data_IF_662477088214
#
_entry.id   IF_662477088214
#
_cell.length_a   1.000
_cell.length_b   1.000
_cell.length_c   1.000
_cell.angle_alpha   90.00
_cell.angle_beta   90.00
_cell.angle_gamma   90.00
#
_symmetry.space_group_name_H-M   'P 1'
#
loop_
_entity.id
_entity.type
_entity.pdbx_description
1 polymer ?
#
# COMPACT_ATOMS: atom_id res chain seq x y z
N UNK A 1 -10.30 -8.79 -14.07
CA UNK A 1 -11.34 -7.60 -14.02
C UNK A 1 -12.24 -7.59 -13.43
N UNK A 2 -13.09 -9.20 -14.20
CA UNK A 2 -14.33 -9.45 -13.16
C UNK A 2 -14.50 -9.58 -12.02
N UNK A 3 -13.38 -10.66 -11.28
CA UNK A 3 -13.40 -10.37 -10.02
C UNK A 3 -13.16 -9.32 -8.91
N UNK A 4 -12.41 -9.01 -9.30
CA UNK A 4 -12.35 -6.95 -8.68
C UNK A 4 -13.42 -6.45 -8.74
N UNK A 5 -14.27 -5.82 -9.76
CA UNK A 5 -15.10 -5.46 -9.57
C UNK A 5 -16.90 -5.89 -8.62
N UNK A 6 -16.69 -7.31 -8.33
CA UNK A 6 -17.13 -8.42 -7.47
C UNK A 6 -17.01 -7.99 -6.39
N UNK A 7 -15.60 -8.13 -5.86
CA UNK A 7 -14.97 -7.93 -4.65
C UNK A 7 -15.10 -6.31 -4.27
N UNK A 8 -15.06 -5.14 -5.04
CA UNK A 8 -15.11 -3.99 -4.71
C UNK A 8 -16.43 -3.99 -4.07
N UNK A 9 -17.52 -4.63 -5.02
CA UNK A 9 -18.83 -4.02 -4.78
C UNK A 9 -19.51 -5.14 -3.26
N UNK A 10 -19.10 -6.18 -2.84
CA UNK A 10 -18.83 -6.70 -1.96
C UNK A 10 -18.23 -6.41 -0.79
N UNK A 11 -17.07 -6.03 -1.03
CA UNK A 11 -16.06 -5.41 0.12
C UNK A 11 -15.25 -3.99 -0.10
N UNK A 12 -17.07 -2.81 -0.39
CA UNK A 12 -16.10 -2.09 -0.44
C UNK A 12 -15.09 -1.30 0.59
N UNK A 13 -15.26 -1.24 1.65
CA UNK A 13 -14.58 -0.65 2.76
C UNK A 13 -13.22 -1.35 2.48
N UNK A 14 -12.98 -2.54 2.20
CA UNK A 14 -12.01 -3.68 2.38
C UNK A 14 -10.64 -3.19 1.46
N UNK A 15 -11.87 -2.98 0.43
CA UNK A 15 -10.84 -2.78 -1.10
C UNK A 15 -10.54 -1.27 -0.96
N UNK A 16 -11.02 -0.36 -0.54
CA UNK A 16 -10.75 0.97 -0.54
C UNK A 16 -9.29 1.04 0.35
N UNK A 17 -9.30 0.31 1.85
CA UNK A 17 -8.21 0.24 2.61
C UNK A 17 -7.23 -0.46 2.10
N UNK A 18 -7.82 -2.01 2.09
CA UNK A 18 -5.87 -2.57 0.87
C UNK A 18 -5.51 -1.78 -0.09
N UNK A 19 -6.35 -0.82 -0.95
CA UNK A 19 -5.56 -0.27 -2.35
C UNK A 19 -4.66 0.73 -2.09
N UNK A 20 -5.52 2.06 -1.07
CA UNK A 20 -4.56 2.53 0.12
C UNK A 20 -3.14 2.38 1.01
N UNK A 21 -3.70 1.35 1.72
CA UNK A 21 -2.47 0.98 2.08
C UNK A 21 -1.13 0.67 0.65
N UNK A 22 -1.75 -0.11 -0.50
CA UNK A 22 -0.77 -0.83 -1.17
C UNK A 22 -0.10 0.74 -1.72
N UNK A 23 -1.16 1.92 -2.28
CA UNK A 23 -0.60 3.06 -2.52
C UNK A 23 0.49 3.64 -1.87
N UNK A 24 0.22 3.56 -0.41
CA UNK A 24 1.43 3.96 0.93
C UNK A 24 2.56 3.36 0.61
N UNK A 25 2.19 1.70 0.96
CA UNK A 25 3.83 1.28 0.88
C UNK A 25 4.66 0.98 -1.05
N UNK A 26 4.12 1.07 -1.55
CA UNK A 26 4.28 0.97 -2.86
C UNK A 26 3.69 -0.53 -3.43
N UNK A 27 3.07 -1.15 -3.11
CA UNK A 27 2.56 -2.36 -3.72
C UNK A 27 2.25 -2.30 -5.15
N UNK A 28 2.88 -3.57 -6.25
CA UNK A 28 2.55 -3.04 -7.48
C UNK A 28 1.90 -4.43 -7.42
N UNK A 29 1.53 -5.65 -7.10
CA UNK A 29 1.28 -6.91 -7.29
C UNK A 29 -0.08 -7.32 -6.74
N UNK A 30 -0.84 -6.45 -6.00
CA UNK A 30 -2.45 -6.62 -5.47
C UNK A 30 -3.31 -7.67 -6.21
N UNK A 31 -2.94 -8.06 -7.80
CA UNK A 31 -3.17 -8.71 -8.63
C UNK A 31 -3.31 -10.28 -8.65
N UNK A 32 -2.11 -10.55 -8.43
CA UNK A 32 -2.22 -12.10 -8.06
C UNK A 32 -2.65 -12.42 -6.39
N UNK A 33 -2.42 -11.72 -5.99
CA UNK A 33 -2.17 -11.50 -4.10
C UNK A 33 -3.41 -11.82 -3.37
N UNK A 34 -4.69 -10.75 -4.56
CA UNK A 34 -6.07 -10.60 -3.55
C UNK A 34 -6.94 -12.25 -3.47
N UNK A 35 -7.60 -12.49 -2.33
CA UNK A 35 -8.24 -13.35 -2.28
C UNK A 35 -9.35 -12.76 -1.54
N UNK A 36 -10.58 -12.79 -1.68
CA UNK A 36 -11.80 -12.53 -1.52
C UNK A 36 -13.55 -13.93 -1.43
N UNK A 37 -13.93 -14.25 -0.48
CA UNK A 37 -15.08 -14.70 -0.72
C UNK A 37 -15.78 -14.62 -1.29
N UNK A 38 -16.15 -14.60 -2.24
CA UNK A 38 -17.80 -14.33 -2.56
C UNK A 38 -18.65 -14.93 -2.98
N UNK A 39 -18.42 -16.15 -2.29
CA UNK A 39 -19.81 -17.08 -2.15
C UNK A 39 -20.66 -16.89 -1.30
N UNK A 40 -21.57 -17.17 -1.02
CA UNK A 40 -22.65 -17.18 -0.18
C UNK A 40 -22.50 -18.18 1.40
N UNK A 41 -21.47 -17.40 2.06
CA UNK A 41 -21.05 -18.54 3.03
C UNK A 41 -21.08 -17.62 4.02
N UNK A 42 -20.61 -18.08 5.63
CA UNK A 42 -21.03 -17.73 7.03
C UNK A 42 -19.63 -16.64 6.92
N UNK A 43 -18.04 -17.01 6.20
CA UNK A 43 -17.25 -16.29 6.65
C UNK A 43 -16.84 -15.38 5.13
N UNK A 44 -17.32 -13.79 5.80
CA UNK A 44 -16.93 -12.61 5.13
C UNK A 44 -15.54 -12.30 5.01
N UNK A 45 -14.88 -12.37 3.98
CA UNK A 45 -13.55 -12.40 3.95
C UNK A 45 -12.79 -11.84 3.02
N UNK A 46 -11.97 -10.25 2.94
CA UNK A 46 -11.31 -10.04 1.59
C UNK A 46 -9.73 -9.80 2.69
N UNK A 47 -8.72 -10.85 1.99
CA UNK A 47 -7.21 -10.39 2.48
C UNK A 47 -6.18 -10.30 0.74
N UNK A 48 -5.18 -9.51 1.40
CA UNK A 48 -4.71 -9.01 0.82
C UNK A 48 -3.31 -9.92 0.95
N UNK A 49 -2.95 -10.83 0.37
CA UNK A 49 -1.81 -11.62 0.46
C UNK A 49 -0.33 -11.04 0.12
N UNK A 50 0.45 -11.68 0.66
CA UNK A 50 1.86 -11.55 -0.07
C UNK A 50 2.49 -10.28 -0.46
N UNK A 51 3.55 -9.31 0.25
CA UNK A 51 3.82 -7.93 0.48
C UNK A 51 5.09 -7.93 -0.47
N UNK A 52 5.62 -9.27 -0.56
CA UNK A 52 6.96 -9.17 -0.72
C UNK A 52 7.43 -8.07 -2.28
N UNK A 53 6.66 -7.60 -2.83
CA UNK A 53 6.64 -6.87 -3.90
C UNK A 53 7.29 -4.98 -3.89
N UNK A 54 6.99 -5.05 -2.41
CA UNK A 54 6.48 -3.33 -1.63
C UNK A 54 7.97 -3.00 -1.52
N UNK A 55 7.74 -1.84 -0.76
CA UNK A 55 9.00 -1.03 -0.09
C UNK A 55 10.59 -1.29 -0.38
N UNK A 56 11.48 -1.86 0.35
CA UNK A 56 13.33 -1.76 -0.90
C UNK A 56 12.56 -2.65 -1.65
N UNK A 57 11.76 -3.65 -1.89
CA UNK A 57 11.45 -4.57 -3.21
C UNK A 57 10.68 -4.38 -4.20
N UNK A 58 10.69 -2.78 -4.36
CA UNK A 58 9.79 -2.45 -5.81
C UNK A 58 10.58 -2.30 -6.54
N UNK A 59 12.36 -2.63 -6.62
CA UNK A 59 13.12 -2.26 -7.71
C UNK A 59 14.65 -3.21 -7.74
N UNK A 60 15.04 -3.89 -8.59
CA UNK A 60 16.17 -4.38 -8.52
C UNK A 60 17.27 -3.97 -7.71
N UNK A 61 17.30 -2.52 -7.42
CA UNK A 61 18.46 -2.44 -6.46
C UNK A 61 17.89 -1.03 -5.70
N UNK A 62 18.31 -0.98 -4.16
CA UNK A 62 18.41 0.01 -3.15
C UNK A 62 17.77 1.36 -3.82
N UNK A 63 18.86 2.29 -4.39
CA UNK A 63 18.61 3.59 -4.71
C UNK A 63 17.44 3.59 -5.61
N UNK A 64 17.41 2.80 -6.65
CA UNK A 64 15.97 2.61 -7.37
C UNK A 64 14.77 2.36 -6.70
N UNK A 65 14.74 1.46 -5.79
CA UNK A 65 13.43 1.25 -4.82
C UNK A 65 13.35 3.05 -4.29
N UNK A 66 14.54 3.86 -3.45
CA UNK A 66 14.07 4.50 -2.82
C UNK A 66 13.41 5.95 -4.01
N UNK A 67 14.07 5.72 -5.11
CA UNK A 67 13.22 6.52 -6.16
C UNK A 67 11.72 6.32 -6.52
N UNK A 68 11.98 5.36 -6.45
CA UNK A 68 10.10 4.39 -6.74
C UNK A 68 9.23 5.01 -5.57
N UNK A 69 9.63 5.09 -3.85
CA UNK A 69 9.49 5.41 -2.87
C UNK A 69 9.40 6.70 -2.85
N UNK A 70 9.82 7.72 -3.61
CA UNK A 70 9.75 9.13 -3.34
C UNK A 70 9.41 9.77 -4.81
N UNK A 71 8.40 8.96 -5.59
CA UNK A 71 7.08 9.36 -6.72
C UNK A 71 5.69 9.17 -6.49
N UNK A 72 5.02 10.36 -6.55
CA UNK A 72 3.57 9.97 -6.44
C UNK A 72 3.24 9.44 -7.31
N UNK A 73 3.72 8.83 -8.52
CA UNK A 73 2.92 8.46 -9.90
C UNK A 73 3.25 6.83 -9.50
N UNK A 74 3.96 6.42 -8.42
CA UNK A 74 4.07 4.82 -7.90
C UNK A 74 3.70 4.17 -7.45
N UNK A 75 2.82 3.04 -7.12
CA UNK A 75 3.11 2.06 -8.61
C UNK A 75 2.07 2.95 -9.59
N UNK A 76 2.59 2.06 -10.90
CA UNK A 76 1.84 2.92 -12.37
C UNK A 76 -0.01 2.62 -12.18
N UNK A 77 -0.33 1.69 -11.67
CA UNK A 77 -1.87 1.15 -11.23
C UNK A 77 -1.69 0.52 -10.08
N UNK A 78 -2.97 -0.08 -10.04
CA UNK A 78 -4.02 -0.61 -9.31
C UNK A 78 -5.28 -1.20 -9.68
N UNK A 79 -5.45 -2.81 -9.54
CA UNK A 79 -6.13 -4.10 -9.80
C UNK A 79 -7.76 -3.23 -9.20
N UNK A 80 -8.14 -1.90 -8.16
CA UNK A 80 -9.28 -1.75 -7.92
C UNK A 80 -9.40 0.09 -9.09
N UNK A 81 -8.22 0.43 -9.45
CA UNK A 81 -8.39 1.80 -10.27
C UNK A 81 -9.88 1.82 -11.10
N UNK A 82 -10.63 2.91 -10.81
CA UNK A 82 -11.62 3.52 -10.78
C UNK A 82 -13.18 3.10 -10.21
N UNK A 83 -12.69 1.83 -9.55
CA UNK A 83 -13.64 1.06 -8.89
C UNK A 83 -14.51 1.67 -7.23
N UNK A 84 -13.54 2.57 -6.38
CA UNK A 84 -13.88 2.62 -5.27
C UNK A 84 -14.49 3.91 -5.08
N UNK A 85 -15.48 3.81 -3.55
CA UNK A 85 -16.04 5.01 -2.87
C UNK A 85 -15.02 5.95 -2.59
N UNK A 86 -14.57 7.11 -3.29
CA UNK A 86 -13.85 8.45 -2.88
C UNK A 86 -13.85 8.71 -1.20
N UNK A 87 -15.38 8.48 -0.75
CA UNK A 87 -15.54 8.49 0.68
C UNK A 87 -15.03 7.50 1.33
N UNK A 88 -14.69 6.34 1.37
CA UNK A 88 -13.87 5.04 2.14
C UNK A 88 -12.53 5.28 1.58
N UNK A 89 -11.86 5.50 0.64
CA UNK A 89 -10.32 5.62 0.55
C UNK A 89 -10.32 7.17 1.31
N UNK A 90 -11.11 7.92 1.22
CA UNK A 90 -10.79 9.41 1.72
C UNK A 90 -10.00 9.07 3.82
N UNK A 91 -11.05 8.06 3.85
CA UNK A 91 -11.61 7.58 5.27
C UNK A 91 -10.02 6.76 5.35
N UNK A 92 -9.48 5.70 4.92
CA UNK A 92 -8.21 5.46 5.06
C UNK A 92 -6.96 6.33 4.96
N UNK A 93 -7.37 7.34 3.83
CA UNK A 93 -6.19 8.47 3.79
C UNK A 93 -5.86 9.24 5.01
N UNK A 94 -6.83 9.50 5.67
CA UNK A 94 -6.63 10.29 7.14
C UNK A 94 -6.23 9.35 8.21
N UNK A 95 -6.16 7.55 8.15
CA UNK A 95 -5.77 6.99 8.71
C UNK A 95 -4.09 7.31 9.26
N UNK A 96 -4.07 6.42 7.91
CA UNK A 96 -2.99 6.61 7.50
C UNK A 96 -1.53 7.66 7.87
N UNK A 97 -2.66 9.03 7.24
CA UNK A 97 -1.72 10.23 7.65
C UNK A 97 -1.63 10.68 9.10
N UNK A 98 -2.82 10.31 9.88
CA UNK A 98 -2.70 10.20 11.58
C UNK A 98 -1.76 9.68 12.22
N UNK A 99 -0.84 8.36 11.43
CA UNK A 99 -0.08 7.88 12.41
C UNK A 99 1.46 8.68 12.05
N UNK A 100 1.78 8.48 13.35
CA UNK A 100 2.92 9.76 14.06
C UNK A 100 4.35 9.40 13.50
N UNK A 101 5.34 9.80 13.22
CA UNK A 101 6.30 9.95 12.76
C UNK A 101 7.12 8.56 13.49
N UNK A 102 7.03 8.59 15.00
CA UNK A 102 7.72 7.26 15.74
C UNK A 102 6.99 6.26 15.54
N UNK A 103 5.90 6.19 15.47
CA UNK A 103 4.59 5.06 14.55
C UNK A 103 5.53 4.28 13.92
N UNK A 104 5.95 5.17 12.56
CA UNK A 104 6.76 4.50 11.30
C UNK A 104 8.42 4.31 11.79
N UNK A 105 8.98 5.28 12.33
CA UNK A 105 10.47 4.61 12.68
C UNK A 105 10.34 3.28 13.68
N UNK A 106 9.73 3.19 14.43
CA UNK A 106 9.55 2.02 15.14
C UNK A 106 9.30 0.74 14.51
N UNK A 107 8.40 0.92 13.50
CA UNK A 107 7.93 -0.13 12.66
C UNK A 107 9.29 -0.45 11.59
N UNK A 108 10.35 0.70 11.07
CA UNK A 108 11.05 0.33 10.22
C UNK A 108 12.28 0.28 10.80
N UNK A 109 12.86 0.55 12.11
CA UNK A 109 14.42 0.63 12.35
C UNK A 109 14.31 -0.82 13.42
N UNK A 110 14.90 -2.20 13.28
CA UNK A 110 14.89 -3.02 13.97
C UNK A 110 16.19 -3.05 14.62
N UNK A 111 16.94 -2.41 15.00
CA UNK A 111 17.85 -2.23 16.09
C UNK A 111 18.82 -3.20 15.42
N UNK A 112 19.14 -3.62 14.38
CA UNK A 112 20.43 -4.55 13.17
C UNK A 112 20.39 -4.58 12.28
N UNK A 113 20.92 -5.06 11.50
CA UNK A 113 20.77 -5.40 9.68
C UNK A 113 20.21 -6.59 9.88
N UNK A 114 18.98 -6.40 8.61
CA UNK A 114 17.97 -7.16 8.06
C UNK A 114 18.28 -7.57 7.16
N UNK A 115 18.53 -9.11 6.77
CA UNK A 115 18.24 -9.40 5.29
C UNK A 115 19.73 -8.51 4.72
N UNK A 116 19.53 -8.01 3.59
CA UNK A 116 20.09 -6.85 3.26
C UNK A 116 20.36 -5.50 3.43
N UNK A 117 19.08 -4.93 3.63
CA UNK A 117 18.90 -3.62 4.80
C UNK A 117 20.09 -3.01 6.06
N UNK A 118 20.79 -2.71 5.89
CA UNK A 118 21.27 -2.15 7.00
C UNK A 118 20.70 -0.50 7.57
N UNK A 119 21.24 -0.26 8.82
CA UNK A 119 20.28 1.19 9.63
C UNK A 119 20.12 2.17 9.03
N UNK A 120 20.68 2.44 7.58
CA UNK A 120 21.25 3.93 7.32
C UNK A 120 19.53 3.36 6.07
N UNK A 121 19.80 2.05 5.64
CA UNK A 121 18.66 1.63 4.68
C UNK A 121 17.22 1.96 5.00
N UNK A 122 17.05 1.52 6.38
CA UNK A 122 16.21 1.44 7.33
C UNK A 122 15.42 2.91 7.77
N UNK A 123 16.22 3.93 8.23
CA UNK A 123 16.35 4.90 8.49
C UNK A 123 15.33 5.90 7.15
N UNK A 124 16.10 5.76 5.76
CA UNK A 124 15.61 6.02 4.65
C UNK A 124 14.28 5.82 4.17
N UNK A 125 13.80 4.30 4.54
CA UNK A 125 12.75 3.48 4.27
C UNK A 125 11.65 4.44 5.34
N UNK A 126 12.13 5.03 6.55
CA UNK A 126 10.97 5.24 7.40
C UNK A 126 10.64 7.03 7.03
N UNK A 127 11.60 7.60 6.46
CA UNK A 127 11.87 8.65 5.79
C UNK A 127 10.92 8.79 4.55
N UNK A 128 10.99 7.84 3.84
CA UNK A 128 10.37 7.69 2.81
C UNK A 128 8.85 7.50 2.78
N UNK A 129 8.46 6.34 3.77
CA UNK A 129 7.21 6.17 4.08
C UNK A 129 6.32 7.46 4.89
N UNK A 130 7.05 8.21 5.53
CA UNK A 130 6.66 9.38 6.47
C UNK A 130 6.86 10.48 5.22
N UNK A 131 7.38 10.83 4.08
CA UNK A 131 6.87 11.53 2.68
C UNK A 131 5.77 10.99 2.34
N UNK A 132 5.94 9.78 1.47
CA UNK A 132 4.23 8.72 1.30
C UNK A 132 2.97 9.70 1.97
N UNK A 133 3.20 8.90 3.50
CA UNK A 133 2.07 9.49 4.00
C UNK A 133 1.69 10.60 4.01
N UNK A 134 2.30 11.51 3.87
CA UNK A 134 2.06 13.19 3.88
C UNK A 134 1.60 13.61 2.64
N UNK A 135 2.01 12.86 1.57
CA UNK A 135 1.77 12.40 0.02
C UNK A 135 0.52 12.00 -0.34
N UNK A 136 0.07 11.45 0.53
CA UNK A 136 -1.11 10.19 0.05
C UNK A 136 -2.25 10.71 -0.33
N UNK A 137 -2.34 11.36 -0.20
CA UNK A 137 -3.65 12.16 -1.11
C UNK A 137 -3.23 12.20 -2.35
N UNK A 138 -2.76 13.18 -2.67
CA UNK A 138 -2.02 13.32 -4.40
C UNK A 138 -1.18 11.52 -4.71
N UNK A 139 -1.06 10.84 -4.04
CA UNK A 139 -0.22 9.21 -4.91
C UNK A 139 -2.05 8.61 -4.91
N UNK A 140 -2.92 8.36 -4.14
CA UNK A 140 -3.96 7.75 -3.93
C UNK A 140 -5.11 8.43 -5.12
N UNK A 141 -5.07 9.55 -5.52
CA UNK A 141 -5.85 10.91 -6.66
C UNK A 141 -5.09 10.34 -7.95
N UNK A 142 -3.58 10.03 -7.89
CA UNK A 142 -2.85 9.29 -9.44
C UNK A 142 -2.98 8.16 -9.80
N UNK A 143 -3.28 6.94 -8.36
CA UNK A 143 -3.06 5.91 -8.77
C UNK A 143 -4.36 5.19 -8.90
N UNK A 144 -5.60 5.32 -8.18
CA UNK A 144 -6.93 5.15 -8.05
C UNK A 144 -7.86 5.26 -8.65
N UNK A 145 -7.24 6.75 -8.89
CA UNK A 145 -8.73 7.75 -9.97
C UNK A 145 -8.60 7.56 -11.38
#
# INVERSE_FOLDING_TARGET
MERAEETATRYPVEAANIAVFDAWICNADRAGNLRANLAQSTDNMMIGLDHGGSLLSVADTIDAAFDRLKRADWPPGHVFKGMLDPRLTQAMIERVQGLSDAAIQDACILGGTVGSAMLTDQAMLAEALIWRRDNLQIIVNRILS
#
